data_IF_270132603430
#
_entry.id   IF_270132603430
#
_cell.length_a   1.000
_cell.length_b   1.000
_cell.length_c   1.000
_cell.angle_alpha   90.00
_cell.angle_beta   90.00
_cell.angle_gamma   90.00
#
_symmetry.space_group_name_H-M   'P 1'
#
loop_
_entity.id
_entity.type
_entity.pdbx_description
1 polymer ?
#
# COMPACT_ATOMS: atom_id res chain seq x y z
N UNK A 1 -29.63 33.89 8.02
CA UNK A 1 -28.09 33.33 7.89
C UNK A 1 -29.09 31.68 7.01
N UNK A 2 -28.95 31.67 5.49
CA UNK A 2 -29.38 30.09 5.08
C UNK A 2 -28.12 28.91 5.48
N UNK A 3 -28.05 28.41 6.51
CA UNK A 3 -26.36 27.77 6.07
C UNK A 3 -26.82 26.39 4.61
N UNK A 4 -26.15 26.90 3.99
CA UNK A 4 -26.20 26.13 2.95
C UNK A 4 -25.43 24.70 3.41
N UNK A 5 -25.91 23.58 3.39
CA UNK A 5 -25.79 22.33 3.46
C UNK A 5 -24.09 21.95 2.45
N UNK A 6 -23.61 22.20 2.70
CA UNK A 6 -22.16 21.71 1.99
C UNK A 6 -22.01 20.42 2.04
N UNK A 7 -22.02 19.60 1.45
CA UNK A 7 -21.71 18.05 1.35
C UNK A 7 -19.78 18.14 0.81
N UNK A 8 -19.27 17.32 1.18
CA UNK A 8 -17.71 17.12 0.20
C UNK A 8 -17.47 16.02 0.44
N UNK A 9 -17.19 15.26 -0.57
CA UNK A 9 -16.55 14.16 -1.29
C UNK A 9 -15.00 13.85 -0.88
N UNK A 10 -14.54 13.01 -0.10
CA UNK A 10 -13.21 13.08 0.59
C UNK A 10 -12.59 12.12 -0.28
N UNK A 11 -11.81 11.41 -1.47
CA UNK A 11 -11.24 10.19 -1.94
C UNK A 11 -10.00 10.13 -0.74
N UNK A 12 -9.83 9.51 -0.39
CA UNK A 12 -8.53 8.69 0.29
C UNK A 12 -8.12 7.63 -0.17
N UNK A 13 -6.42 8.16 -0.63
CA UNK A 13 -5.49 6.95 -1.25
C UNK A 13 -5.25 5.99 0.15
N UNK A 14 -4.26 4.94 -0.51
CA UNK A 14 -3.60 4.22 1.01
C UNK A 14 -3.11 5.01 1.85
N UNK A 15 -4.09 4.58 3.09
CA UNK A 15 -3.05 4.98 4.38
C UNK A 15 -2.27 4.12 4.52
N UNK A 16 -1.57 4.44 5.62
CA UNK A 16 -0.54 3.99 6.70
C UNK A 16 -0.51 4.14 7.54
N UNK A 17 0.31 3.47 8.63
CA UNK A 17 0.42 3.96 9.97
C UNK A 17 0.82 5.64 10.31
N UNK A 18 0.49 5.72 11.62
CA UNK A 18 0.40 7.19 11.92
C UNK A 18 2.24 7.34 12.18
N UNK A 19 2.18 8.94 11.96
CA UNK A 19 3.64 9.16 11.90
C UNK A 19 4.18 8.64 13.11
N UNK A 20 4.26 8.92 14.69
CA UNK A 20 4.57 8.69 15.72
C UNK A 20 4.37 7.64 16.22
N UNK A 21 3.48 6.46 16.13
CA UNK A 21 3.94 4.95 16.40
C UNK A 21 3.87 4.34 15.51
N UNK A 22 3.68 4.42 14.29
CA UNK A 22 3.62 3.85 12.79
C UNK A 22 2.55 2.59 13.13
N UNK A 23 1.79 2.60 14.21
CA UNK A 23 0.42 1.79 14.28
C UNK A 23 -0.62 1.08 12.81
N UNK A 24 -0.14 0.37 12.17
CA UNK A 24 -0.90 -0.34 11.42
C UNK A 24 -1.94 -1.65 11.62
N UNK A 25 -2.92 -1.40 11.08
CA UNK A 25 -3.48 -2.85 11.33
C UNK A 25 -2.92 -3.79 10.29
N UNK A 26 -2.09 -5.09 11.15
CA UNK A 26 -2.04 -6.42 10.66
C UNK A 26 -2.58 -6.83 9.95
N UNK A 27 -3.98 -6.22 9.73
CA UNK A 27 -4.80 -7.52 8.65
C UNK A 27 -4.77 -6.66 7.44
N UNK A 28 -4.39 -5.83 6.99
CA UNK A 28 -4.11 -4.91 5.84
C UNK A 28 -3.56 -5.47 4.88
N UNK A 29 -3.23 -5.66 3.53
CA UNK A 29 -2.64 -5.86 2.99
C UNK A 29 -0.66 -6.12 2.64
N UNK A 30 -0.51 -4.74 2.98
CA UNK A 30 0.93 -4.13 2.97
C UNK A 30 1.63 -4.85 4.38
N UNK A 31 1.12 -5.08 5.74
CA UNK A 31 1.94 -5.43 6.94
C UNK A 31 1.30 -6.95 6.72
N UNK A 32 0.50 -7.48 5.77
CA UNK A 32 0.64 -8.97 5.43
C UNK A 32 1.61 -9.06 4.57
N UNK A 33 1.87 -8.42 3.39
CA UNK A 33 2.89 -8.84 2.74
C UNK A 33 4.25 -8.74 3.12
N UNK A 34 4.25 -7.82 4.21
CA UNK A 34 5.59 -7.73 5.02
C UNK A 34 5.85 -9.22 5.81
N UNK A 35 4.74 -9.44 6.55
CA UNK A 35 5.19 -10.83 7.41
C UNK A 35 5.53 -11.76 6.66
N UNK A 36 4.49 -11.99 5.51
CA UNK A 36 4.79 -13.47 4.59
C UNK A 36 6.80 -13.15 4.04
N UNK A 37 7.23 -12.02 3.73
CA UNK A 37 8.34 -11.64 3.01
C UNK A 37 9.24 -12.07 4.29
N UNK A 38 8.98 -11.50 4.94
CA UNK A 38 9.61 -11.66 6.73
C UNK A 38 10.04 -13.59 6.62
N UNK A 39 9.27 -14.39 6.05
CA UNK A 39 8.93 -15.50 6.78
C UNK A 39 9.56 -16.27 5.37
N UNK A 40 9.67 -15.98 4.03
CA UNK A 40 9.99 -16.53 3.30
C UNK A 40 11.61 -15.78 2.83
N UNK A 41 11.94 -14.98 3.56
CA UNK A 41 13.36 -13.82 3.44
C UNK A 41 13.17 -13.58 2.09
N UNK A 42 12.29 -12.43 1.02
CA UNK A 42 12.29 -11.46 0.25
C UNK A 42 11.33 -10.95 0.10
N UNK A 43 11.45 -9.87 -0.43
CA UNK A 43 10.46 -8.99 -0.63
C UNK A 43 9.89 -8.70 -2.51
N UNK A 44 8.70 -8.13 -2.53
CA UNK A 44 8.37 -8.29 -4.06
C UNK A 44 8.54 -7.07 -4.77
N UNK A 45 9.11 -7.05 -5.92
CA UNK A 45 9.09 -6.01 -6.76
C UNK A 45 8.05 -5.80 -7.87
N UNK A 46 7.90 -4.59 -7.89
CA UNK A 46 6.81 -4.43 -8.42
C UNK A 46 7.10 -2.92 -9.04
N UNK A 47 6.31 -2.68 -10.07
CA UNK A 47 6.84 -1.23 -11.15
C UNK A 47 5.57 -0.49 -10.47
N UNK A 48 5.67 1.14 -10.99
CA UNK A 48 5.12 2.10 -10.25
C UNK A 48 4.99 3.00 -9.48
N UNK A 49 4.13 3.77 -8.57
CA UNK A 49 4.78 4.68 -7.61
C UNK A 49 3.66 4.04 -6.66
N UNK A 50 3.68 4.51 -5.35
CA UNK A 50 2.86 4.64 -4.01
C UNK A 50 2.99 6.30 -3.74
N UNK A 51 1.44 6.77 -3.55
CA UNK A 51 1.25 7.78 -2.53
C UNK A 51 0.70 7.85 -1.29
N UNK A 52 1.49 7.07 -0.54
CA UNK A 52 0.51 6.21 0.86
C UNK A 52 0.34 7.48 1.67
N UNK A 53 -0.09 8.35 2.39
CA UNK A 53 -0.67 8.92 3.24
C UNK A 53 -0.63 8.23 4.92
N UNK A 54 0.55 8.92 5.99
CA UNK A 54 -0.09 8.73 7.13
C UNK A 54 -1.43 8.65 7.87
N UNK A 55 -1.76 7.64 9.12
CA UNK A 55 -3.36 8.07 9.22
C UNK A 55 -3.40 9.27 9.33
N UNK A 56 -2.51 9.56 10.56
CA UNK A 56 -2.57 10.98 11.52
C UNK A 56 -3.00 12.42 10.66
N UNK A 57 -1.72 11.94 9.32
CA UNK A 57 -1.47 13.22 8.62
C UNK A 57 -3.00 13.84 7.73
N UNK A 58 -3.35 12.22 7.50
CA UNK A 58 -5.25 12.50 6.85
C UNK A 58 -5.90 13.31 7.16
N UNK A 59 -6.02 12.25 8.52
CA UNK A 59 -7.16 12.80 9.40
C UNK A 59 -6.78 14.74 9.80
N UNK A 60 -5.85 15.04 10.05
CA UNK A 60 -5.51 16.64 10.50
C UNK A 60 -6.13 17.44 8.82
N UNK A 61 -5.90 16.73 7.86
CA UNK A 61 -6.23 17.74 6.40
C UNK A 61 -7.82 17.45 6.36
N UNK A 62 -8.33 16.24 6.64
CA UNK A 62 -9.93 16.66 6.51
C UNK A 62 -10.39 17.46 7.78
N UNK A 63 -9.74 17.55 8.40
CA UNK A 63 -10.18 18.64 10.32
C UNK A 63 -10.19 20.29 9.60
N UNK A 64 -9.12 19.83 8.95
CA UNK A 64 -8.61 21.11 8.61
C UNK A 64 -9.26 22.18 7.38
N UNK A 65 -9.98 20.94 6.45
CA UNK A 65 -10.78 21.16 5.05
C UNK A 65 -12.01 21.53 5.82
N UNK A 66 -13.16 20.47 6.91
CA UNK A 66 -14.18 20.58 7.14
C UNK A 66 -14.59 22.40 8.26
N UNK A 67 -13.44 22.39 9.05
CA UNK A 67 -13.14 23.88 9.68
C UNK A 67 -13.16 25.00 8.26
N UNK A 68 -12.89 24.78 7.73
CA UNK A 68 -12.18 26.22 6.77
C UNK A 68 -13.38 26.96 5.94
N UNK A 69 -13.71 27.37 6.89
CA UNK A 69 -15.70 28.03 5.93
C UNK A 69 -14.91 28.87 5.17
N UNK A 70 -14.04 29.80 5.32
CA UNK A 70 -13.90 31.36 4.65
C UNK A 70 -12.88 30.84 3.35
N UNK A 71 -12.78 29.44 3.02
CA UNK A 71 -12.64 29.36 1.52
C UNK A 71 -13.44 28.52 0.74
N UNK A 72 -13.91 28.83 -0.30
CA UNK A 72 -14.39 27.72 -1.29
C UNK A 72 -13.68 26.74 -2.00
N UNK A 73 -13.69 25.65 -1.32
CA UNK A 73 -12.93 24.08 -1.61
C UNK A 73 -13.63 23.76 -2.50
N UNK A 74 -13.22 22.23 -3.69
CA UNK A 74 -13.82 21.60 -4.24
C UNK A 74 -14.69 20.55 -3.87
N UNK A 75 -16.00 20.07 -4.24
CA UNK A 75 -16.76 19.72 -3.81
C UNK A 75 -16.42 18.34 -3.86
N UNK A 76 -15.50 18.06 -4.78
CA UNK A 76 -14.27 16.54 -4.12
C UNK A 76 -13.04 17.13 -4.36
N UNK A 77 -12.35 16.09 -3.25
CA UNK A 77 -11.07 16.47 -2.90
C UNK A 77 -10.39 15.11 -2.90
N UNK A 78 -9.29 14.76 -2.66
CA UNK A 78 -8.48 13.68 -3.05
C UNK A 78 -7.11 14.11 -2.05
N UNK A 79 -7.21 13.20 -1.11
CA UNK A 79 -6.66 13.00 -0.31
C UNK A 79 -5.34 11.45 -0.37
N UNK A 80 -3.99 12.17 -0.85
CA UNK A 80 -3.01 11.02 -0.90
C UNK A 80 -1.85 11.74 -0.66
N UNK A 81 -0.44 11.36 -0.36
CA UNK A 81 0.85 11.97 -0.90
C UNK A 81 0.99 12.93 -1.91
N UNK A 82 1.21 13.82 -1.56
CA UNK A 82 0.97 14.65 -3.04
C UNK A 82 2.50 14.29 -4.13
N UNK A 83 3.29 14.04 -3.44
CA UNK A 83 5.07 13.20 -3.97
C UNK A 83 5.24 11.83 -3.95
N UNK A 84 4.25 11.37 -4.90
CA UNK A 84 4.67 9.75 -5.52
C UNK A 84 6.01 9.19 -4.91
N UNK A 85 6.04 8.19 -4.55
CA UNK A 85 7.36 7.59 -4.53
C UNK A 85 7.61 6.35 -5.59
N UNK A 86 8.71 5.72 -6.40
CA UNK A 86 8.71 4.30 -6.59
C UNK A 86 8.65 3.20 -5.72
N UNK A 87 7.88 2.56 -6.00
CA UNK A 87 7.29 0.82 -4.95
C UNK A 87 8.70 0.59 -4.72
N UNK A 88 9.45 0.29 -5.58
CA UNK A 88 10.95 0.00 -5.38
C UNK A 88 11.79 0.36 -3.98
N UNK A 89 11.49 2.21 -3.98
CA UNK A 89 12.22 2.59 -2.70
C UNK A 89 11.51 2.47 -1.56
N UNK A 90 10.35 2.24 -1.25
CA UNK A 90 9.68 1.87 -0.32
C UNK A 90 10.05 0.27 0.14
N UNK A 91 10.38 -0.59 -0.86
CA UNK A 91 10.93 -1.57 -0.89
C UNK A 91 12.26 -1.95 -0.41
N UNK A 92 13.05 -1.35 -0.82
CA UNK A 92 14.13 -1.11 -0.28
C UNK A 92 14.60 -0.60 0.88
N UNK A 93 14.20 0.67 1.03
CA UNK A 93 13.84 0.66 2.62
C UNK A 93 13.11 0.01 3.62
N UNK A 94 12.19 -0.88 3.19
CA UNK A 94 11.90 -1.93 4.23
C UNK A 94 12.77 -3.17 4.55
N UNK A 95 13.60 -3.59 3.26
CA UNK A 95 14.60 -4.61 3.52
C UNK A 95 15.76 -3.92 4.22
N UNK A 96 16.46 -2.02 4.65
CA UNK A 96 17.28 -2.07 5.13
C UNK A 96 16.53 -2.16 6.73
N UNK A 97 15.30 -1.72 6.61
CA UNK A 97 14.84 -1.42 8.34
C UNK A 97 14.58 -2.95 8.92
N UNK A 98 14.67 -3.97 7.86
CA UNK A 98 14.11 -4.84 8.48
C UNK A 98 15.40 -6.03 8.97
N UNK A 99 16.79 -5.39 8.75
CA UNK A 99 17.83 -6.14 9.05
C UNK A 99 17.54 -6.35 10.49
N UNK A 100 17.35 -5.61 11.82
CA UNK A 100 17.87 -6.31 12.88
C UNK A 100 16.95 -7.06 13.63
N UNK A 101 15.74 -7.70 12.93
CA UNK A 101 14.88 -8.47 12.75
C UNK A 101 14.75 -10.10 12.27
N UNK A 102 15.98 -9.83 11.07
CA UNK A 102 15.90 -11.11 10.07
C UNK A 102 17.61 -11.25 10.04
N UNK A 103 18.35 -10.19 10.75
CA UNK A 103 20.05 -10.44 10.48
C UNK A 103 20.60 -10.42 8.87
N UNK A 104 19.77 -9.95 7.94
CA UNK A 104 19.92 -10.06 7.01
C UNK A 104 19.60 -8.64 5.92
N UNK A 105 20.06 -8.44 4.80
CA UNK A 105 18.65 -7.22 3.78
C UNK A 105 18.13 -8.49 3.04
N UNK A 106 16.89 -8.79 3.14
CA UNK A 106 15.69 -9.25 2.19
C UNK A 106 16.21 -8.58 0.79
N UNK A 107 16.58 -9.75 -0.48
CA UNK A 107 16.06 -9.38 -1.74
C UNK A 107 15.00 -9.28 -2.28
N UNK A 108 15.24 -8.40 -3.30
CA UNK A 108 14.13 -7.76 -3.87
C UNK A 108 13.59 -8.94 -5.26
N UNK A 109 12.62 -9.64 -5.28
CA UNK A 109 12.24 -10.51 -6.09
C UNK A 109 11.22 -10.34 -7.12
N UNK A 110 10.88 -10.81 -8.36
CA UNK A 110 9.33 -9.97 -9.12
C UNK A 110 8.43 -10.66 -8.23
N UNK A 111 7.48 -10.01 -8.07
CA UNK A 111 6.26 -10.31 -7.60
C UNK A 111 5.53 -11.31 -7.63
N UNK A 112 5.44 -11.85 -8.74
CA UNK A 112 5.28 -13.27 -9.27
C UNK A 112 5.87 -14.16 -9.10
N UNK A 113 7.57 -14.47 -8.88
CA UNK A 113 8.10 -15.07 -8.15
C UNK A 113 8.11 -15.51 -5.94
N UNK A 114 7.56 -13.92 -5.80
CA UNK A 114 7.67 -13.83 -4.57
C UNK A 114 6.36 -14.45 -3.91
N UNK A 115 5.27 -14.43 -4.99
CA UNK A 115 3.86 -14.91 -4.84
C UNK A 115 4.29 -16.23 -4.78
N UNK A 116 4.41 -16.88 -5.60
CA UNK A 116 5.05 -18.57 -5.74
C UNK A 116 5.67 -18.49 -4.62
N UNK A 117 6.79 -18.48 -4.40
CA UNK A 117 7.66 -18.90 -2.86
C UNK A 117 6.53 -18.55 -1.91
N UNK A 118 5.85 -17.54 -1.28
CA UNK A 118 4.95 -17.74 -0.29
C UNK A 118 3.44 -19.06 -0.36
N UNK A 119 3.42 -19.00 -1.45
CA UNK A 119 2.22 -20.32 -1.54
C UNK A 119 3.14 -21.51 -1.37
N UNK A 120 4.35 -21.80 -1.81
CA UNK A 120 5.11 -23.02 -2.04
C UNK A 120 5.58 -22.89 -0.29
N UNK A 121 5.76 -21.95 0.61
CA UNK A 121 6.49 -22.21 2.03
C UNK A 121 5.20 -22.88 2.69
N UNK A 122 3.95 -22.01 2.55
CA UNK A 122 2.68 -21.95 3.31
C UNK A 122 2.04 -23.45 3.41
N UNK A 123 2.35 -24.05 1.81
CA UNK A 123 1.92 -25.52 1.57
C UNK A 123 2.90 -26.33 2.01
N UNK A 124 4.10 -25.99 2.08
CA UNK A 124 4.64 -27.54 2.28
C UNK A 124 5.01 -27.22 3.79
N UNK A 125 4.37 -26.07 4.52
CA UNK A 125 4.13 -26.13 6.65
C UNK A 125 3.37 -26.73 7.17
N UNK A 126 4.67 -27.60 7.95
CA UNK A 126 3.53 -28.90 8.45
C UNK A 126 3.04 -28.58 10.24
N UNK A 127 2.80 -27.46 10.66
CA UNK A 127 2.25 -26.58 11.73
C UNK A 127 1.10 -26.91 11.57
N UNK A 128 0.58 -25.86 12.98
CA UNK A 128 -1.23 -26.39 12.80
C UNK A 128 -1.22 -24.68 11.83
N UNK A 129 -2.65 -24.54 11.19
CA UNK A 129 -3.46 -23.75 10.73
C UNK A 129 -3.23 -22.01 10.53
N UNK A 130 -3.31 -22.00 12.31
CA UNK A 130 -3.23 -20.94 13.22
C UNK A 130 -1.89 -20.22 13.01
N UNK A 131 -0.68 -21.09 12.90
CA UNK A 131 0.68 -21.11 12.91
C UNK A 131 0.88 -20.58 11.33
N UNK A 132 0.91 -21.31 10.79
CA UNK A 132 0.90 -20.96 8.92
C UNK A 132 0.10 -20.02 8.28
N UNK A 133 -0.79 -19.21 9.20
CA UNK A 133 -1.46 -17.76 8.62
C UNK A 133 -0.68 -17.08 9.59
N UNK A 134 -0.35 -17.33 10.83
CA UNK A 134 0.95 -15.97 11.57
C UNK A 134 2.15 -15.75 10.63
N UNK A 135 2.53 -17.02 10.06
CA UNK A 135 4.01 -16.75 9.32
C UNK A 135 3.90 -16.60 7.65
N UNK A 136 2.80 -16.38 7.19
CA UNK A 136 2.32 -16.72 5.79
C UNK A 136 0.91 -15.97 5.79
N UNK A 137 0.84 -14.63 6.64
CA UNK A 137 -0.56 -13.96 6.32
C UNK A 137 -0.87 -13.18 5.19
N UNK A 138 -0.41 -12.98 4.38
CA UNK A 138 -0.58 -12.55 2.95
C UNK A 138 -1.38 -13.80 2.15
N UNK A 139 -1.88 -15.09 2.71
CA UNK A 139 -2.23 -16.50 2.27
C UNK A 139 -3.24 -16.26 2.39
N UNK A 140 -4.30 -15.18 3.37
CA UNK A 140 -5.81 -15.18 3.98
C UNK A 140 -6.13 -14.01 2.63
N UNK A 141 -5.14 -13.40 2.13
CA UNK A 141 -6.13 -12.00 0.96
C UNK A 141 -5.38 -12.60 -0.39
N UNK A 142 -5.24 -14.22 0.11
CA UNK A 142 -4.16 -14.68 -1.55
C UNK A 142 -5.06 -14.37 -2.86
N UNK A 143 -6.13 -13.75 -3.07
CA UNK A 143 -7.10 -13.63 -4.38
C UNK A 143 -6.62 -11.79 -4.82
N UNK A 144 -6.63 -10.69 -3.61
CA UNK A 144 -5.63 -9.49 -3.31
C UNK A 144 -4.81 -10.03 -4.02
N UNK A 145 -3.64 -10.67 -3.44
CA UNK A 145 -2.20 -10.57 -3.98
C UNK A 145 -2.24 -11.24 -5.64
N UNK A 146 -2.80 -11.71 -5.97
CA UNK A 146 -2.71 -12.18 -7.24
C UNK A 146 -3.34 -11.47 -8.53
N UNK A 147 -4.68 -11.10 -8.02
CA UNK A 147 -4.40 -9.64 -8.91
C UNK A 147 -3.46 -8.14 -8.81
N UNK A 148 -3.14 -8.25 -7.81
CA UNK A 148 -2.04 -7.23 -7.71
C UNK A 148 -0.74 -7.74 -8.71
N UNK A 149 -0.23 -9.16 -8.50
CA UNK A 149 0.43 -9.73 -9.47
C UNK A 149 0.02 -9.32 -10.96
N UNK A 150 -0.89 -9.91 -10.92
CA UNK A 150 -1.79 -9.79 -12.45
C UNK A 150 -1.41 -8.24 -12.95
N UNK A 151 -2.08 -6.90 -11.95
CA UNK A 151 -1.93 -5.86 -12.54
C UNK A 151 -0.24 -5.16 -12.54
N UNK A 152 0.59 -5.99 -11.66
CA UNK A 152 1.82 -5.48 -11.66
C UNK A 152 2.54 -5.84 -13.41
N UNK A 153 2.09 -7.09 -14.12
CA UNK A 153 2.21 -7.86 -15.21
C UNK A 153 1.54 -7.16 -16.61
N UNK A 154 0.43 -6.26 -16.17
CA UNK A 154 -0.10 -5.38 -17.07
C UNK A 154 0.66 -4.36 -16.79
N UNK A 155 1.17 -3.53 -15.93
CA UNK A 155 2.04 -2.26 -16.02
C UNK A 155 3.29 -2.88 -16.77
N UNK A 156 3.82 -3.70 -16.27
CA UNK A 156 4.82 -3.45 -17.44
C UNK A 156 5.32 -3.99 -18.80
N UNK A 157 3.68 -4.31 -19.36
CA UNK A 157 3.65 -4.20 -20.65
C UNK A 157 3.56 -3.05 -21.33
N UNK A 158 3.39 -1.83 -20.58
CA UNK A 158 3.24 -0.45 -21.01
C UNK A 158 4.31 0.43 -20.71
N UNK A 159 4.09 1.65 -21.51
CA UNK A 159 5.30 2.67 -21.10
C UNK A 159 4.92 3.47 -20.28
N UNK A 160 5.34 4.17 -19.48
CA UNK A 160 5.04 5.26 -18.56
C UNK A 160 4.40 5.04 -17.20
N UNK A 161 4.89 3.94 -16.70
CA UNK A 161 4.71 3.47 -15.44
C UNK A 161 5.05 4.26 -14.32
N UNK A 162 5.86 5.23 -14.29
CA UNK A 162 6.74 6.25 -13.21
C UNK A 162 5.43 7.25 -12.70
N UNK A 163 3.94 7.48 -13.11
CA UNK A 163 2.83 8.02 -12.87
C UNK A 163 1.70 7.02 -12.26
N UNK A 164 1.93 5.87 -12.31
CA UNK A 164 0.86 4.46 -12.15
C UNK A 164 0.96 4.31 -10.46
N UNK A 165 -0.17 4.38 -9.61
CA UNK A 165 0.10 3.23 -8.34
C UNK A 165 -0.24 1.74 -8.95
N UNK A 166 1.40 1.36 -7.85
CA UNK A 166 1.77 0.10 -7.92
C UNK A 166 0.49 -0.84 -7.38
N UNK A 167 0.36 -2.04 -7.61
CA UNK A 167 -0.55 -2.71 -6.91
C UNK A 167 -1.79 -3.17 -7.03
N UNK A 168 -2.45 -2.39 -8.49
CA UNK A 168 -3.48 -1.75 -8.61
C UNK A 168 -4.22 -0.90 -8.33
N UNK A 169 -3.50 -0.05 -7.65
CA UNK A 169 -4.67 1.03 -6.40
C UNK A 169 -5.31 1.80 -8.00
N UNK A 170 -5.89 2.23 -7.92
CA UNK A 170 -6.59 3.19 -8.77
C UNK A 170 -5.89 4.38 -9.22
N UNK A 171 -5.84 4.52 -10.57
CA UNK A 171 -4.88 5.77 -11.04
C UNK A 171 -6.08 6.89 -10.91
N UNK A 172 -5.70 7.77 -9.74
CA UNK A 172 -6.23 9.72 -9.49
C UNK A 172 -5.77 10.22 -10.25
N UNK A 173 -6.79 9.80 -11.45
CA UNK A 173 -6.32 11.47 -12.37
C UNK A 173 -6.85 12.66 -11.73
N UNK A 174 -5.90 13.29 -11.83
CA UNK A 174 -6.52 15.02 -11.35
C UNK A 174 -6.12 15.98 -12.43
N UNK A 175 -6.19 15.20 -13.86
CA UNK A 175 -6.36 15.74 -15.20
C UNK A 175 -8.11 15.79 -15.55
N UNK A 176 -8.87 15.19 -15.13
CA UNK A 176 -10.02 14.40 -16.06
C UNK A 176 -11.11 15.28 -15.93
N UNK A 177 -10.80 16.51 -15.26
CA UNK A 177 -11.36 17.96 -15.14
C UNK A 177 -11.26 19.17 -15.62
N UNK A 178 -11.29 19.36 -16.67
CA UNK A 178 -11.25 20.67 -17.78
C UNK A 178 -12.17 20.33 -18.85
#
# INVERSE_FOLDING_TARGET
MSMTNTTWYIRLGQLVGDVKSGAWSTTDWVPSLIGSSVSIGSLPRAVGTVSWLPLDVAARSIIDTCVNRNKVLPQVMHTSHPRPVPWVDIMNALSASLVPLVNSQLPIVGFEEWNKRVAEAAESFKGSESDRYKRFPSTKIQSTIDGMVLADKELQSHDGVEHVESCGTVRNHTAAWR
#
